data_IF_228681186612
#
_entry.id   IF_228681186612
#
_cell.length_a   1.000
_cell.length_b   1.000
_cell.length_c   1.000
_cell.angle_alpha   90.00
_cell.angle_beta   90.00
_cell.angle_gamma   90.00
#
_symmetry.space_group_name_H-M   'P 1'
#
loop_
_entity.id
_entity.type
_entity.pdbx_description
1 polymer ?
#
# COMPACT_ATOMS: atom_id res chain seq x y z
N UNK A 1 -6.11 15.76 -4.59
CA UNK A 1 -6.45 14.55 -5.58
C UNK A 1 -7.09 13.89 -4.78
N UNK A 2 -7.86 12.68 -5.61
CA UNK A 2 -8.42 11.51 -5.27
C UNK A 2 -7.41 10.00 -5.79
N UNK A 3 -6.94 9.26 -5.15
CA UNK A 3 -6.20 8.06 -5.30
C UNK A 3 -6.66 7.14 -5.22
N UNK A 4 -6.99 5.98 -6.92
CA UNK A 4 -7.71 4.73 -6.59
C UNK A 4 -6.05 3.73 -6.54
N UNK A 5 -6.49 2.22 -6.42
CA UNK A 5 -5.81 1.59 -6.09
C UNK A 5 -4.52 1.87 -5.46
N UNK A 6 -4.66 2.22 -4.63
CA UNK A 6 -3.47 2.63 -3.09
C UNK A 6 -3.12 0.91 -2.95
N UNK A 7 -3.41 -0.07 -3.10
CA UNK A 7 -3.27 -1.40 -2.71
C UNK A 7 -2.31 -2.03 -3.90
N UNK A 8 -1.77 -1.08 -4.42
CA UNK A 8 -1.41 -1.60 -5.75
C UNK A 8 -2.40 -2.92 -6.66
N UNK A 9 -3.06 -2.70 -6.81
CA UNK A 9 -4.04 -3.66 -7.40
C UNK A 9 -4.34 -4.99 -6.22
N UNK A 10 -4.26 -5.19 -5.42
CA UNK A 10 -3.90 -6.28 -4.69
C UNK A 10 -2.23 -6.96 -4.45
N UNK A 11 -1.63 -6.27 -5.05
CA UNK A 11 -0.06 -7.03 -4.92
C UNK A 11 0.51 -6.51 -3.65
N UNK A 12 0.06 -5.58 -3.18
CA UNK A 12 0.65 -5.23 -1.60
C UNK A 12 0.00 -6.00 -0.48
N UNK A 13 -1.23 -7.04 -0.87
CA UNK A 13 -2.01 -7.67 0.01
C UNK A 13 -1.18 -8.72 0.24
N UNK A 14 -1.31 -9.46 1.01
CA UNK A 14 -0.77 -11.24 1.28
C UNK A 14 1.17 -11.24 1.41
N UNK A 15 0.87 -12.64 1.11
CA UNK A 15 2.95 -12.91 1.20
C UNK A 15 3.88 -12.97 0.21
N UNK A 16 3.13 -12.31 -1.73
CA UNK A 16 3.36 -11.83 -2.41
C UNK A 16 4.19 -10.57 -2.40
N UNK A 17 3.72 -9.60 -1.39
CA UNK A 17 4.26 -8.18 -1.32
C UNK A 17 5.95 -8.09 -1.18
N UNK A 18 6.81 -7.36 -1.88
CA UNK A 18 7.90 -7.36 -1.70
C UNK A 18 8.62 -7.64 -0.17
N UNK A 19 9.66 -7.99 0.23
CA UNK A 19 10.17 -8.79 1.46
C UNK A 19 10.15 -6.87 2.22
N UNK A 20 10.93 -6.50 1.70
CA UNK A 20 10.94 -4.70 2.23
C UNK A 20 9.91 -4.17 2.91
N UNK A 21 9.15 -4.28 2.28
CA UNK A 21 7.42 -3.85 2.13
C UNK A 21 7.10 -4.68 3.36
N UNK A 22 6.85 -6.05 3.51
CA UNK A 22 6.40 -6.80 5.02
C UNK A 22 7.23 -6.16 6.34
N UNK A 23 8.61 -6.17 5.87
CA UNK A 23 9.27 -6.15 7.07
C UNK A 23 9.16 -4.78 7.37
N UNK A 24 8.42 -3.61 6.85
CA UNK A 24 7.96 -2.20 7.23
C UNK A 24 6.63 -2.44 8.12
N UNK A 25 6.06 -2.98 7.38
CA UNK A 25 4.35 -3.54 8.33
C UNK A 25 4.39 -4.49 9.28
N UNK A 26 5.61 -5.08 9.09
CA UNK A 26 5.56 -5.33 10.58
C UNK A 26 6.53 -4.64 11.81
N UNK A 27 7.40 -4.06 11.29
CA UNK A 27 7.86 -3.26 12.23
C UNK A 27 6.96 -1.82 13.24
N UNK A 28 6.07 -2.15 12.07
CA UNK A 28 5.03 -0.75 12.32
C UNK A 28 4.22 -1.52 12.91
N UNK A 29 3.71 -2.65 13.53
CA UNK A 29 2.91 -3.41 14.02
C UNK A 29 1.52 -3.36 13.49
N UNK A 30 1.47 -3.00 12.18
CA UNK A 30 -0.05 -3.40 11.61
C UNK A 30 0.08 -3.76 10.02
N UNK A 31 -0.83 -4.25 9.45
CA UNK A 31 -0.66 -4.74 8.61
C UNK A 31 -0.56 -4.09 7.49
N UNK A 32 0.09 -4.98 6.46
CA UNK A 32 0.21 -4.09 4.88
C UNK A 32 -0.23 -2.83 4.16
N UNK A 33 -1.79 -3.21 4.19
CA UNK A 33 -2.59 -2.64 3.92
C UNK A 33 -3.00 -0.95 4.60
N UNK A 34 -2.78 -0.97 6.17
CA UNK A 34 -2.68 -0.09 6.37
C UNK A 34 -1.36 1.24 6.12
N UNK A 35 -0.22 0.38 5.91
CA UNK A 35 1.12 1.27 5.29
C UNK A 35 1.32 1.35 3.84
N UNK A 36 0.90 0.66 2.96
CA UNK A 36 0.42 1.02 1.10
C UNK A 36 -0.55 2.31 1.72
N UNK A 37 -1.69 2.30 2.55
CA UNK A 37 -2.74 3.53 2.72
C UNK A 37 -2.17 4.74 3.59
N UNK A 38 -1.14 4.75 4.28
CA UNK A 38 -0.50 5.70 4.86
C UNK A 38 0.46 6.21 4.26
N UNK A 39 1.42 5.61 3.38
CA UNK A 39 2.11 6.21 2.08
C UNK A 39 1.25 7.04 1.24
N UNK A 40 0.19 6.85 0.89
CA UNK A 40 -0.44 7.16 -0.29
C UNK A 40 -0.96 8.72 0.65
N UNK A 41 -1.48 8.94 2.20
CA UNK A 41 -2.37 9.89 2.61
C UNK A 41 -0.75 10.51 3.20
N UNK A 42 0.16 10.09 3.35
CA UNK A 42 1.60 11.33 3.19
C UNK A 42 2.04 12.26 2.00
N UNK A 43 1.15 11.84 0.87
CA UNK A 43 1.20 12.76 -0.37
C UNK A 43 1.36 14.02 -0.13
N UNK A 44 1.69 15.54 -0.21
CA UNK A 44 0.72 16.65 0.05
C UNK A 44 0.02 16.71 -0.91
N UNK A 45 0.04 16.00 -1.62
CA UNK A 45 -1.03 16.25 -2.85
C UNK A 45 -2.03 15.29 -3.19
N UNK A 46 -2.11 14.00 -2.28
CA UNK A 46 -3.10 13.33 -1.96
C UNK A 46 -4.69 13.77 -0.81
N UNK A 47 -5.53 13.62 -1.32
CA UNK A 47 -6.74 14.61 -0.60
C UNK A 47 -7.95 13.50 -0.11
N UNK A 48 -7.30 11.77 -0.93
CA UNK A 48 -8.11 11.46 -0.68
C UNK A 48 -8.04 10.12 -1.34
N UNK A 49 -7.87 9.10 -0.15
CA UNK A 49 -7.23 7.66 -0.58
C UNK A 49 -8.66 6.78 -0.92
N UNK A 50 -8.83 6.14 -1.46
CA UNK A 50 -10.37 5.38 -1.46
C UNK A 50 -9.43 3.90 -1.05
N UNK A 51 -10.24 3.36 0.14
CA UNK A 51 -10.07 2.01 0.37
C UNK A 51 -10.47 1.11 -0.37
N UNK A 52 -10.04 -0.14 -0.88
CA UNK A 52 -10.35 -1.25 -1.80
C UNK A 52 -11.33 -2.39 -0.95
N UNK A 53 -11.28 -1.95 0.63
CA UNK A 53 -11.71 -3.05 1.55
C UNK A 53 -13.28 -3.61 0.65
N UNK A 54 -13.25 -4.79 1.35
CA UNK A 54 -14.94 -5.51 0.66
C UNK A 54 -15.14 -6.30 1.96
N UNK A 55 -14.68 -6.45 3.40
CA UNK A 55 -14.90 -6.85 4.46
C UNK A 55 -14.90 -5.75 5.78
N UNK A 56 -15.54 -5.43 6.97
CA UNK A 56 -15.32 -5.07 7.81
C UNK A 56 -13.86 -5.32 8.63
N UNK A 57 -13.50 -6.49 8.84
CA UNK A 57 -12.14 -6.78 9.05
C UNK A 57 -11.28 -5.93 8.31
N UNK A 58 -11.16 -5.98 6.72
CA UNK A 58 -10.05 -5.13 5.93
C UNK A 58 -10.38 -3.67 5.87
N UNK A 59 -11.67 -2.96 6.08
CA UNK A 59 -12.00 -1.97 6.47
C UNK A 59 -11.63 -1.67 7.69
N UNK A 60 -11.42 -2.32 8.86
CA UNK A 60 -10.76 -2.08 10.31
C UNK A 60 -9.36 -1.38 10.43
N UNK A 61 -8.92 -2.74 9.24
CA UNK A 61 -7.04 -2.69 9.01
C UNK A 61 -6.93 -1.72 8.23
N UNK A 62 -7.68 -1.43 7.10
CA UNK A 62 -7.17 0.52 6.40
C UNK A 62 -7.53 1.54 7.29
N UNK A 63 -8.21 1.74 8.09
CA UNK A 63 -8.42 2.51 8.68
C UNK A 63 -7.52 2.96 10.07
N UNK A 64 -6.18 1.96 9.95
CA UNK A 64 -5.23 2.15 10.30
C UNK A 64 -3.66 3.31 10.20
N UNK A 65 -4.12 3.32 9.00
CA UNK A 65 -3.41 3.93 7.68
C UNK A 65 -3.10 5.95 8.20
N UNK A 66 -4.48 6.43 9.23
CA UNK A 66 -4.39 7.35 9.93
C UNK A 66 -3.24 7.37 10.83
N UNK A 67 -3.04 6.40 11.10
CA UNK A 67 -2.32 6.60 12.91
C UNK A 67 -0.89 5.94 12.59
N UNK A 68 -0.19 5.13 11.52
CA UNK A 68 1.02 4.83 10.95
C UNK A 68 1.69 6.00 10.81
N UNK A 69 2.70 6.10 11.72
CA UNK A 69 3.43 7.32 11.42
C UNK A 69 4.70 6.12 10.27
N UNK A 70 5.38 6.78 9.32
CA UNK A 70 6.48 5.90 8.75
C UNK A 70 7.41 6.82 8.65
N UNK A 71 8.46 6.47 9.52
CA UNK A 71 9.65 7.56 9.37
C UNK A 71 10.35 7.79 7.83
N UNK A 72 11.53 8.72 7.74
CA UNK A 72 12.54 8.85 6.74
C UNK A 72 12.76 7.73 5.89
N UNK A 73 13.42 6.58 7.18
CA UNK A 73 14.40 5.45 6.23
C UNK A 73 13.17 4.53 5.39
N UNK A 74 12.12 4.25 6.63
CA UNK A 74 11.05 3.25 5.54
C UNK A 74 10.32 4.24 4.55
N UNK A 75 10.45 5.26 4.36
CA UNK A 75 9.40 5.92 3.69
C UNK A 75 11.00 6.11 1.90
N UNK A 76 11.94 5.83 2.40
CA UNK A 76 13.32 6.10 1.62
C UNK A 76 12.82 4.24 0.92
N UNK A 77 12.92 3.34 1.95
CA UNK A 77 13.14 1.93 1.66
C UNK A 77 11.74 1.80 0.62
N UNK A 78 10.43 2.20 0.86
CA UNK A 78 9.21 2.07 0.30
C UNK A 78 9.33 2.75 -1.25
N UNK A 79 10.02 4.02 -1.33
CA UNK A 79 10.31 5.26 -2.30
C UNK A 79 11.25 3.86 -3.45
N UNK A 80 11.56 3.11 -3.19
CA UNK A 80 12.79 2.69 -3.61
C UNK A 80 12.30 1.22 -4.64
N UNK A 81 10.61 1.18 -3.93
CA UNK A 81 9.95 -0.12 -4.99
C UNK A 81 9.11 0.52 -6.14
N UNK A 82 9.23 1.52 -6.76
CA UNK A 82 8.92 1.71 -7.49
C UNK A 82 9.16 1.23 -9.16
N UNK A 83 8.00 1.15 -9.42
CA UNK A 83 8.42 0.22 -10.53
C UNK A 83 7.74 1.07 -12.04
N UNK A 84 8.49 0.69 -12.87
CA UNK A 84 8.07 1.92 -14.20
C UNK A 84 6.64 1.40 -14.80
N UNK A 85 5.55 2.32 -14.77
CA UNK A 85 4.12 2.16 -14.79
C UNK A 85 4.13 1.13 -16.40
N UNK A 86 4.81 0.97 -17.60
CA UNK A 86 4.04 -0.22 -18.63
C UNK A 86 4.67 -1.48 -17.90
N UNK A 87 5.57 -1.39 -16.98
CA UNK A 87 6.17 -3.00 -16.86
C UNK A 87 5.15 -3.38 -15.58
N UNK A 88 4.86 -2.46 -14.82
CA UNK A 88 3.85 -2.39 -13.46
C UNK A 88 2.65 -3.44 -14.29
N UNK A 89 2.14 -2.40 -15.10
CA UNK A 89 0.80 -2.66 -15.97
C UNK A 89 0.97 -4.14 -16.91
N UNK A 90 2.13 -4.16 -17.46
CA UNK A 90 2.35 -5.68 -18.71
C UNK A 90 2.38 -6.83 -17.21
N UNK A 91 2.83 -6.80 -16.08
CA UNK A 91 2.70 -8.05 -14.97
C UNK A 91 1.37 -8.05 -14.87
N UNK A 92 0.63 -6.96 -14.27
CA UNK A 92 -0.63 -7.10 -13.51
C UNK A 92 -1.52 -7.64 -14.21
N UNK A 93 -1.63 -6.87 -15.67
CA UNK A 93 -2.43 -7.59 -16.96
C UNK A 93 -2.16 -9.35 -17.10
N UNK A 94 -1.13 -9.67 -16.51
CA UNK A 94 -0.84 -11.34 -16.81
C UNK A 94 -1.33 -12.06 -15.37
N UNK A 95 -1.44 -11.68 -14.36
CA UNK A 95 -1.97 -11.92 -13.12
C UNK A 95 -3.62 -12.75 -12.99
N UNK A 96 -4.16 -13.54 -12.29
CA UNK A 96 -5.23 -13.19 -12.22
C UNK A 96 -6.64 -12.03 -11.65
N UNK A 97 -7.70 -12.82 -11.23
CA UNK A 97 -8.19 -11.27 -10.46
C UNK A 97 -8.83 -12.42 -9.25
N UNK A 98 -8.60 -12.10 -8.25
CA UNK A 98 -9.07 -12.88 -7.01
C UNK A 98 -10.06 -11.75 -6.29
#
# INVERSE_FOLDING_TARGET
VIVKEGMANGRLAGDEAPAMFQEIAAAAGVGGDAVALALVLHQPWAGVVLSGAATATQLSGNLHAAVVDLDDEQRAGLDALVEEPEAYWRHRAGLPWH
#
